data_IF_323873496260
#
_entry.id   IF_323873496260
#
_cell.length_a   1.000
_cell.length_b   1.000
_cell.length_c   1.000
_cell.angle_alpha   90.00
_cell.angle_beta   90.00
_cell.angle_gamma   90.00
#
_symmetry.space_group_name_H-M   'P 1'
#
loop_
_entity.id
_entity.type
_entity.pdbx_description
1 polymer ?
#
# COMPACT_ATOMS: atom_id res chain seq x y z
N UNK A 1 -38.94 29.91 -8.98
CA UNK A 1 -38.00 28.43 -8.76
C UNK A 1 -37.91 28.23 -7.03
N UNK A 2 -39.04 27.18 -6.80
CA UNK A 2 -38.38 26.79 -5.38
C UNK A 2 -37.48 25.86 -5.36
N UNK A 3 -36.57 25.95 -4.04
CA UNK A 3 -35.39 25.11 -4.13
C UNK A 3 -35.84 23.80 -3.61
N UNK A 4 -34.65 22.74 -3.95
CA UNK A 4 -34.88 21.41 -3.42
C UNK A 4 -35.46 21.31 -1.90
N UNK A 5 -36.45 20.25 -1.85
CA UNK A 5 -37.01 20.14 -0.90
C UNK A 5 -35.51 19.70 0.19
N UNK A 6 -35.75 19.87 1.69
CA UNK A 6 -35.09 19.26 2.67
C UNK A 6 -34.93 17.87 2.70
N UNK A 7 -35.52 17.16 2.75
CA UNK A 7 -35.63 15.64 2.54
C UNK A 7 -34.91 15.04 0.49
N UNK A 8 -35.00 16.03 -0.02
CA UNK A 8 -34.21 15.20 -1.66
C UNK A 8 -32.67 16.05 -1.53
N UNK A 9 -32.54 17.00 -0.94
CA UNK A 9 -30.97 17.21 -0.35
C UNK A 9 -30.56 16.40 0.70
N UNK A 10 -30.93 15.81 1.90
CA UNK A 10 -30.49 14.77 2.60
C UNK A 10 -30.27 13.41 1.83
N UNK A 11 -30.69 12.97 0.82
CA UNK A 11 -31.13 11.85 -0.30
C UNK A 11 -30.21 11.96 -1.05
N UNK A 12 -29.90 13.25 -1.26
CA UNK A 12 -28.34 13.60 -2.63
C UNK A 12 -27.26 13.37 -2.02
N UNK A 13 -26.96 13.82 -0.75
CA UNK A 13 -25.88 13.48 0.62
C UNK A 13 -25.52 12.17 0.87
N UNK A 14 -26.88 11.81 1.28
CA UNK A 14 -26.23 10.40 1.73
C UNK A 14 -26.19 9.42 0.39
N UNK A 15 -26.52 9.30 -0.85
CA UNK A 15 -26.30 8.98 -1.96
C UNK A 15 -24.75 9.35 -2.50
N UNK A 16 -24.29 10.13 -1.97
CA UNK A 16 -22.81 10.57 -2.63
C UNK A 16 -22.01 10.29 -1.85
N UNK A 17 -22.58 10.23 -0.51
CA UNK A 17 -21.37 9.07 0.69
C UNK A 17 -21.80 8.31 0.59
N UNK A 18 -22.07 7.54 0.15
CA UNK A 18 -22.50 5.42 0.09
C UNK A 18 -21.98 5.53 -1.46
N UNK A 19 -21.54 6.39 -2.43
CA UNK A 19 -21.00 6.43 -3.87
C UNK A 19 -19.26 6.57 -3.17
N UNK A 20 -18.96 7.57 -2.62
CA UNK A 20 -17.78 8.00 -2.26
C UNK A 20 -17.14 6.54 -1.14
N UNK A 21 -17.96 6.01 -0.09
CA UNK A 21 -17.56 4.77 0.74
C UNK A 21 -16.91 3.81 -0.42
N UNK A 22 -18.26 3.14 -1.11
CA UNK A 22 -17.76 2.08 -2.39
C UNK A 22 -17.05 2.20 -2.94
N UNK A 23 -16.04 3.60 -3.48
CA UNK A 23 -15.28 4.08 -4.48
C UNK A 23 -13.85 4.09 -3.40
N UNK A 24 -13.85 4.29 -2.06
CA UNK A 24 -12.73 3.92 -0.85
C UNK A 24 -12.58 2.15 -1.23
N UNK A 25 -13.70 1.38 -1.04
CA UNK A 25 -13.30 0.55 -0.41
C UNK A 25 -13.27 -0.42 -1.67
N UNK A 26 -13.62 -0.40 -2.90
CA UNK A 26 -13.07 -0.60 -4.43
C UNK A 26 -11.42 -0.21 -4.11
N UNK A 27 -11.08 0.59 -4.05
CA UNK A 27 -9.55 0.89 -4.16
C UNK A 27 -8.27 -0.02 -3.17
N UNK A 28 -9.59 0.23 -1.55
CA UNK A 28 -8.52 -0.77 -0.55
C UNK A 28 -8.40 -2.29 -1.50
N UNK A 29 -9.72 -2.83 -1.91
CA UNK A 29 -9.57 -4.14 -2.43
C UNK A 29 -8.44 -3.86 -3.45
N UNK A 30 -8.35 -3.51 -4.95
CA UNK A 30 -7.56 -3.18 -5.35
C UNK A 30 -5.85 -2.93 -5.18
N UNK A 31 -5.61 -2.62 -4.01
CA UNK A 31 -4.19 -2.22 -2.97
C UNK A 31 -4.22 -3.95 -2.65
N UNK A 32 -4.92 -4.34 -2.03
CA UNK A 32 -4.57 -6.26 -1.66
C UNK A 32 -3.92 -7.02 -3.00
N UNK A 33 -5.06 -6.59 -4.07
CA UNK A 33 -4.43 -7.23 -5.11
C UNK A 33 -3.07 -7.56 -5.93
N UNK A 34 -2.44 -6.02 -5.83
CA UNK A 34 -2.11 -5.47 -6.41
C UNK A 34 -0.53 -5.62 -5.34
N UNK A 35 -0.69 -5.80 -4.07
CA UNK A 35 0.22 -6.69 -2.92
C UNK A 35 0.64 -7.92 -3.14
N UNK A 36 -0.50 -9.01 -3.36
CA UNK A 36 -0.26 -9.98 -3.87
C UNK A 36 0.47 -10.66 -4.98
N UNK A 37 0.09 -9.33 -6.52
CA UNK A 37 0.87 -9.88 -7.42
C UNK A 37 2.45 -9.57 -7.31
N UNK A 38 2.60 -8.20 -6.41
CA UNK A 38 4.18 -8.03 -6.06
C UNK A 38 4.89 -8.73 -5.24
N UNK A 39 4.22 -9.34 -4.41
CA UNK A 39 5.19 -10.43 -3.52
C UNK A 39 5.02 -12.08 -4.56
N UNK A 40 4.47 -12.23 -4.92
CA UNK A 40 4.63 -13.43 -5.96
C UNK A 40 5.44 -13.07 -7.16
N UNK A 41 5.73 -12.27 -7.39
CA UNK A 41 6.27 -11.65 -8.33
C UNK A 41 8.08 -11.68 -7.62
N UNK A 42 8.16 -11.04 -6.19
CA UNK A 42 9.30 -10.80 -5.72
C UNK A 42 9.74 -12.35 -5.63
N UNK A 43 8.80 -13.19 -4.95
CA UNK A 43 8.98 -14.37 -4.16
C UNK A 43 9.47 -15.62 -5.53
N UNK A 44 8.87 -15.42 -6.41
CA UNK A 44 9.37 -16.08 -7.96
C UNK A 44 10.47 -15.67 -8.22
N UNK A 45 10.98 -14.13 -8.07
CA UNK A 45 12.21 -13.80 -8.54
C UNK A 45 13.53 -14.42 -7.97
N UNK A 46 13.47 -14.04 -6.78
CA UNK A 46 14.33 -14.70 -5.45
C UNK A 46 14.14 -16.09 -5.64
N UNK A 47 13.51 -17.23 -5.85
CA UNK A 47 13.18 -18.32 -5.56
C UNK A 47 14.18 -18.31 -7.02
N UNK A 48 13.96 -18.01 -8.48
CA UNK A 48 15.05 -18.09 -9.75
C UNK A 48 16.15 -18.23 -9.20
N UNK A 49 16.40 -16.54 -8.61
CA UNK A 49 18.30 -16.76 -8.07
C UNK A 49 18.14 -17.29 -7.29
N UNK A 50 17.80 -18.13 -6.39
CA UNK A 50 18.29 -19.41 -5.44
C UNK A 50 18.58 -20.14 -6.48
N UNK A 51 17.53 -20.62 -7.48
CA UNK A 51 18.20 -22.13 -8.06
C UNK A 51 19.42 -21.98 -9.25
N UNK A 52 19.13 -20.37 -9.80
CA UNK A 52 20.16 -20.31 -10.84
C UNK A 52 21.31 -19.77 -9.86
N UNK A 53 21.62 -19.29 -9.31
CA UNK A 53 22.84 -18.97 -8.38
C UNK A 53 24.23 -19.26 -8.93
N UNK A 54 24.79 -20.65 -9.20
CA UNK A 54 25.84 -21.59 -9.19
C UNK A 54 26.15 -20.94 -10.67
N UNK A 55 25.07 -21.10 -11.74
CA UNK A 55 25.15 -20.45 -13.24
C UNK A 55 25.28 -18.80 -12.66
N UNK A 56 24.60 -18.21 -12.08
CA UNK A 56 24.87 -17.04 -12.57
C UNK A 56 26.10 -16.31 -11.60
N UNK A 57 26.99 -16.90 -10.83
CA UNK A 57 27.75 -17.25 -10.11
C UNK A 57 28.80 -17.15 -10.46
N UNK A 58 28.85 -17.76 -12.06
CA UNK A 58 30.19 -18.24 -12.76
C UNK A 58 29.80 -17.14 -14.02
N UNK A 59 28.97 -16.43 -14.19
CA UNK A 59 28.45 -15.45 -15.40
C UNK A 59 29.36 -14.43 -15.34
N UNK A 60 29.39 -13.90 -16.23
CA UNK A 60 30.62 -12.73 -16.13
C UNK A 60 29.93 -11.30 -15.18
N UNK A 61 30.77 -10.64 -14.27
CA UNK A 61 30.25 -9.45 -13.64
C UNK A 61 28.97 -8.63 -13.65
N UNK A 62 28.67 -8.54 -14.86
CA UNK A 62 27.53 -7.58 -15.64
C UNK A 62 25.79 -8.43 -15.66
N UNK A 63 26.22 -9.85 -15.43
CA UNK A 63 24.47 -10.53 -14.98
C UNK A 63 24.27 -10.87 -13.50
N UNK A 64 25.04 -11.33 -13.02
CA UNK A 64 24.66 -10.77 -11.52
C UNK A 64 23.83 -8.98 -10.64
N UNK A 65 24.85 -8.58 -11.73
CA UNK A 65 24.41 -7.07 -11.68
C UNK A 65 23.05 -6.82 -11.77
N UNK A 66 23.50 -7.04 -13.46
CA UNK A 66 21.55 -6.73 -13.97
C UNK A 66 20.35 -7.15 -13.08
N UNK A 67 20.77 -8.47 -12.96
CA UNK A 67 19.79 -9.51 -11.78
C UNK A 67 19.47 -8.65 -10.39
N UNK A 68 20.53 -8.27 -9.88
CA UNK A 68 19.83 -7.57 -8.32
C UNK A 68 19.18 -6.07 -8.85
N UNK A 69 19.82 -5.46 -9.77
CA UNK A 69 18.60 -3.88 -10.68
C UNK A 69 17.61 -4.59 -10.75
N UNK A 70 17.66 -5.42 -11.15
CA UNK A 70 16.02 -5.63 -11.71
C UNK A 70 15.21 -5.90 -10.49
N UNK A 71 15.78 -6.34 -9.20
CA UNK A 71 15.38 -6.99 -8.14
C UNK A 71 14.80 -5.58 -7.17
N UNK A 72 16.12 -5.01 -7.12
CA UNK A 72 15.95 -3.21 -6.99
C UNK A 72 14.91 -2.55 -6.86
N UNK A 73 14.88 -2.93 -8.59
CA UNK A 73 13.97 -1.84 -9.43
C UNK A 73 12.60 -2.45 -8.80
N UNK A 74 12.29 -3.91 -9.09
CA UNK A 74 10.94 -4.26 -8.27
C UNK A 74 10.48 -3.87 -6.79
N UNK A 75 11.25 -3.78 -6.51
CA UNK A 75 11.31 -3.14 -4.87
C UNK A 75 10.51 -2.21 -4.64
N UNK A 76 11.49 -1.00 -5.53
CA UNK A 76 10.63 0.24 -5.76
C UNK A 76 9.51 0.52 -6.09
N UNK A 77 9.58 -0.28 -7.22
CA UNK A 77 8.03 0.03 -7.93
C UNK A 77 7.14 -0.31 -6.97
N UNK A 78 7.27 -1.59 -6.41
CA UNK A 78 6.24 -2.16 -5.35
C UNK A 78 6.07 -1.26 -4.09
N UNK A 79 6.88 -0.43 -3.52
CA UNK A 79 7.45 0.66 -2.44
C UNK A 79 6.36 1.94 -3.04
N UNK A 80 6.56 2.39 -3.94
CA UNK A 80 6.10 3.50 -4.84
C UNK A 80 4.24 3.30 -5.19
N UNK A 81 4.11 1.91 -5.57
CA UNK A 81 2.56 1.85 -5.70
C UNK A 81 1.91 1.64 -4.12
N UNK A 82 2.33 1.13 -3.14
CA UNK A 82 2.27 1.63 -1.92
C UNK A 82 1.66 2.54 -1.42
N UNK A 83 2.88 3.51 -1.70
CA UNK A 83 3.18 4.93 -1.02
C UNK A 83 1.69 5.55 -1.81
N UNK A 84 1.52 5.33 -3.26
CA UNK A 84 0.11 6.00 -3.79
C UNK A 84 -0.85 5.68 -3.16
N UNK A 85 -1.62 4.50 -3.33
CA UNK A 85 -2.30 3.90 -2.28
C UNK A 85 -2.98 4.56 -1.45
N UNK A 86 -1.81 4.54 -0.50
CA UNK A 86 -2.13 5.38 0.93
C UNK A 86 -2.17 6.25 0.94
N UNK A 87 -2.15 7.42 -0.23
CA UNK A 87 -1.78 8.56 -0.62
C UNK A 87 -3.46 9.31 -0.75
N UNK A 88 -3.67 8.13 -1.66
CA UNK A 88 -5.26 8.14 -2.35
C UNK A 88 -6.34 7.73 -1.42
N UNK A 89 -6.04 6.37 -0.56
CA UNK A 89 -7.08 6.29 0.56
C UNK A 89 -7.06 7.53 1.59
N UNK A 90 -6.21 8.13 1.90
CA UNK A 90 -6.12 9.32 2.82
C UNK A 90 -6.78 10.36 2.65
N UNK A 91 -6.51 10.58 0.99
CA UNK A 91 -7.70 11.98 0.37
C UNK A 91 -8.64 11.43 0.03
N UNK A 92 -9.36 10.22 0.09
CA UNK A 92 -10.83 9.85 -0.07
C UNK A 92 -11.40 9.46 1.56
N UNK A 93 -10.69 9.33 2.27
CA UNK A 93 -11.11 8.93 3.60
C UNK A 93 -11.84 11.15 4.47
N UNK A 94 -10.66 11.40 3.83
CA UNK A 94 -10.54 12.87 4.13
C UNK A 94 -11.76 13.39 3.37
N UNK A 95 -12.54 13.52 2.05
CA UNK A 95 -13.65 13.60 1.41
C UNK A 95 -14.70 13.05 2.52
N UNK A 96 -14.84 11.61 2.46
CA UNK A 96 -16.06 11.27 3.15
C UNK A 96 -16.04 11.33 4.57
N UNK A 97 -15.34 12.17 5.74
CA UNK A 97 -15.00 12.26 6.53
C UNK A 97 -16.24 14.27 6.38
N UNK A 98 -15.62 14.62 5.00
CA UNK A 98 -16.40 16.22 5.20
C UNK A 98 -17.62 16.18 4.36
N UNK A 99 -18.11 15.04 4.08
CA UNK A 99 -19.74 14.72 3.87
C UNK A 99 -20.14 14.54 5.03
N UNK A 100 -19.41 13.51 5.99
CA UNK A 100 -20.28 12.80 7.04
C UNK A 100 -20.31 14.31 7.94
N UNK A 101 -19.67 15.27 7.93
CA UNK A 101 -20.35 16.19 8.64
C UNK A 101 -21.93 17.27 8.47
N UNK A 102 -21.88 16.75 7.30
CA UNK A 102 -23.48 17.12 6.87
C UNK A 102 -24.70 15.85 7.36
N UNK A 103 -24.24 15.19 7.98
CA UNK A 103 -24.74 14.10 8.32
C UNK A 103 -25.22 13.70 9.70
N UNK A 104 -26.41 13.01 10.29
CA UNK A 104 -26.31 12.61 11.48
C UNK A 104 -25.54 11.95 12.18
N UNK A 105 -24.51 11.31 11.71
CA UNK A 105 -23.64 10.28 12.69
C UNK A 105 -22.48 10.32 11.61
N UNK A 106 -21.58 10.15 12.58
CA UNK A 106 -19.98 10.38 11.54
C UNK A 106 -19.03 9.20 11.64
N UNK A 107 -19.62 8.06 11.04
CA UNK A 107 -19.57 6.81 11.42
C UNK A 107 -17.96 6.75 11.08
N UNK A 108 -17.08 6.95 10.01
CA UNK A 108 -15.73 6.75 9.76
C UNK A 108 -14.99 8.14 10.34
N UNK A 109 -15.52 8.92 10.91
CA UNK A 109 -15.07 10.11 11.43
C UNK A 109 -14.64 9.75 13.45
N UNK A 110 -15.70 8.97 13.73
CA UNK A 110 -15.32 8.36 15.35
C UNK A 110 -15.13 7.43 15.24
N UNK A 111 -14.87 6.25 13.84
CA UNK A 111 -13.76 5.11 14.08
C UNK A 111 -12.31 5.81 14.24
N UNK A 112 -11.84 6.65 13.26
CA UNK A 112 -10.53 7.39 13.53
C UNK A 112 -10.13 7.86 14.62
N UNK A 113 -11.69 8.97 15.46
CA UNK A 113 -11.23 9.01 17.01
C UNK A 113 -11.34 8.13 17.77
N UNK A 114 -11.96 6.87 17.91
CA UNK A 114 -11.42 5.46 18.97
C UNK A 114 -10.23 5.03 18.28
N UNK A 115 -9.85 5.25 17.13
CA UNK A 115 -8.57 4.46 16.76
C UNK A 115 -7.64 5.34 17.48
N UNK A 116 -7.64 6.49 17.51
CA UNK A 116 -6.79 7.25 17.92
C UNK A 116 -6.07 7.23 19.66
N UNK A 117 -7.31 7.18 20.35
CA UNK A 117 -7.32 6.87 21.82
C UNK A 117 -6.43 5.56 22.40
N UNK A 118 -6.12 4.57 21.21
CA UNK A 118 -5.79 3.39 22.15
C UNK A 118 -3.98 3.61 22.48
N UNK A 119 -3.83 3.10 23.48
CA UNK A 119 -2.67 3.63 24.41
C UNK A 119 -1.04 2.71 23.93
N UNK A 120 -1.16 2.02 23.03
CA UNK A 120 -0.29 1.38 22.81
C UNK A 120 1.27 2.27 21.84
N UNK A 121 1.61 3.40 22.81
CA UNK A 121 2.49 4.09 22.17
C UNK A 121 3.75 3.91 22.06
N UNK A 122 4.67 2.38 22.91
CA UNK A 122 5.95 1.89 22.55
C UNK A 122 6.36 1.19 21.91
N UNK A 123 5.63 0.20 20.84
CA UNK A 123 6.65 -0.55 20.28
C UNK A 123 5.72 -1.22 18.78
N UNK A 124 4.45 -0.67 18.84
CA UNK A 124 3.57 -0.97 17.92
C UNK A 124 3.24 0.43 17.77
N UNK A 125 3.45 1.06 16.83
CA UNK A 125 2.96 2.59 16.01
C UNK A 125 1.16 1.86 16.17
N UNK A 126 0.82 2.47 16.44
CA UNK A 126 -0.95 3.32 16.61
C UNK A 126 -1.52 2.94 15.61
N UNK A 127 -2.03 1.86 15.97
CA UNK A 127 -3.08 0.58 15.03
C UNK A 127 -1.95 0.37 13.57
N UNK A 128 -1.00 -0.67 13.53
CA UNK A 128 -0.34 -0.59 12.27
C UNK A 128 -0.93 -0.94 11.05
N UNK A 129 -1.26 0.50 10.41
CA UNK A 129 -1.88 0.06 9.55
C UNK A 129 -1.23 -0.72 8.54
N UNK A 130 -1.83 -1.89 8.08
CA UNK A 130 -1.57 -2.79 6.96
C UNK A 130 -0.68 -2.48 6.41
N UNK A 131 -0.15 -1.00 6.02
CA UNK A 131 0.43 0.02 5.00
C UNK A 131 1.78 -0.05 5.95
N UNK A 132 2.23 -0.11 7.24
CA UNK A 132 3.38 -0.15 7.85
C UNK A 132 4.50 -1.51 7.83
N UNK A 133 3.79 -2.64 7.97
CA UNK A 133 3.75 -4.05 7.70
C UNK A 133 4.44 -4.23 6.38
N UNK A 134 3.27 -4.04 5.32
CA UNK A 134 3.13 -3.72 3.81
C UNK A 134 4.53 -3.48 3.19
N UNK A 135 4.84 -2.30 4.00
CA UNK A 135 6.41 -1.27 3.40
C UNK A 135 7.51 -2.26 3.68
N UNK A 136 7.29 -2.64 4.54
CA UNK A 136 8.76 -3.50 5.19
C UNK A 136 9.14 -4.85 4.26
N UNK A 137 8.14 -5.16 3.82
CA UNK A 137 8.18 -6.35 2.73
C UNK A 137 9.13 -5.72 1.62
N UNK A 138 9.01 -4.46 0.92
CA UNK A 138 9.64 -4.42 -0.53
C UNK A 138 11.33 -3.63 -0.19
N UNK A 139 11.58 -3.40 1.01
CA UNK A 139 12.83 -3.03 1.83
C UNK A 139 13.46 -4.17 2.02
N UNK A 140 12.79 -5.41 2.63
CA UNK A 140 13.39 -6.55 2.86
C UNK A 140 13.89 -7.51 1.61
N UNK A 141 13.17 -7.23 0.22
CA UNK A 141 13.63 -7.50 -0.81
C UNK A 141 14.67 -7.00 -1.01
N UNK A 142 14.50 -5.10 -1.48
CA UNK A 142 15.52 -4.19 -1.62
C UNK A 142 16.91 -5.07 -1.10
N UNK A 143 16.86 -5.16 0.14
CA UNK A 143 17.85 -5.32 0.95
C UNK A 143 18.50 -6.71 0.26
N UNK A 144 18.27 -7.39 0.81
CA UNK A 144 18.06 -9.02 -0.21
C UNK A 144 19.08 -8.86 -1.43
N UNK A 145 18.17 -7.97 -2.61
CA UNK A 145 19.25 -7.95 -3.86
C UNK A 145 20.21 -6.84 -3.76
N UNK A 146 20.18 -6.26 -3.05
CA UNK A 146 21.57 -5.28 -2.44
C UNK A 146 22.73 -5.62 -1.89
N UNK A 147 22.34 -6.61 -0.94
CA UNK A 147 23.51 -8.21 -0.38
C UNK A 147 24.09 -8.93 -1.83
N UNK A 148 23.15 -9.15 -2.74
CA UNK A 148 23.49 -9.78 -3.43
C UNK A 148 24.25 -9.62 -4.73
N UNK A 149 24.12 -8.10 -5.10
CA UNK A 149 24.90 -6.91 -5.46
C UNK A 149 26.39 -6.73 -4.60
N UNK A 150 26.36 -6.44 -3.42
CA UNK A 150 27.92 -6.35 -2.81
C UNK A 150 28.65 -7.71 -3.09
N UNK A 151 28.16 -8.77 -2.20
CA UNK A 151 28.76 -10.26 -2.67
C UNK A 151 29.73 -10.55 -4.36
N UNK A 152 28.58 -9.71 -5.34
CA UNK A 152 29.09 -9.98 -6.65
C UNK A 152 30.22 -8.92 -7.12
N UNK A 153 30.57 -8.09 -6.58
CA UNK A 153 31.42 -7.02 -6.80
C UNK A 153 32.68 -7.29 -5.88
N UNK A 154 32.47 -8.26 -4.64
CA UNK A 154 33.96 -8.25 -3.84
C UNK A 154 34.50 -9.82 -4.44
N UNK A 155 33.56 -10.61 -5.22
CA UNK A 155 34.38 -11.50 -5.85
C UNK A 155 35.09 -11.27 -7.42
#
# INVERSE_FOLDING_TARGET
MTGPSETNRRTEVLELYKLAVEMADRVSARRGTANAFFLSVQTTFVGLIGFGFPKLASSPWWAPTAVALAGVTLSATWWLQLRSYRDLNTAKFKGINKIEESLPVKIFADEWEELKKDPITGWRKRYAELGDSERAVPVVFAAAHLLLLAGTLTT
#
